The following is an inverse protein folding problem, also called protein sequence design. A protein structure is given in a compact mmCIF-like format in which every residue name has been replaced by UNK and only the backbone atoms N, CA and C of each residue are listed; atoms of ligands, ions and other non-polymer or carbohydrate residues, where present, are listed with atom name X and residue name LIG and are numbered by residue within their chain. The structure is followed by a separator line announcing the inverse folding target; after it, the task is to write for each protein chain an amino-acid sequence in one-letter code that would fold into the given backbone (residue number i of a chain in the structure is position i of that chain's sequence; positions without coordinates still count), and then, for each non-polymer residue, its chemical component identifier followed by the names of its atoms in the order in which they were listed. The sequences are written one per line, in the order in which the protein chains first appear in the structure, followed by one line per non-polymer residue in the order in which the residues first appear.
data_IF_729995065969
#
_entry.id   IF_729995065969
#
_cell.length_a   1.000
_cell.length_b   1.000
_cell.length_c   1.000
_cell.angle_alpha   90.00
_cell.angle_beta   90.00
_cell.angle_gamma   90.00
#
_symmetry.space_group_name_H-M   'P 1'
#
loop_
_entity.id
_entity.type
_entity.pdbx_description
1 polymer ?
#
# COMPACT_ATOMS: atom_id res chain seq x y z
N UNK A 1 -24.43 -4.22 -3.85
CA UNK A 1 -23.33 -5.47 -4.10
C UNK A 1 -22.66 -5.24 -5.84
N UNK A 2 -21.42 -4.95 -6.10
CA UNK A 2 -21.14 -4.79 -7.42
C UNK A 2 -20.33 -5.86 -7.59
N UNK A 3 -20.35 -6.65 -8.79
CA UNK A 3 -20.02 -7.77 -10.05
C UNK A 3 -19.22 -7.15 -10.30
N UNK A 4 -18.03 -7.99 -10.49
CA UNK A 4 -16.91 -7.22 -11.30
C UNK A 4 -16.82 -8.01 -12.64
N UNK A 5 -16.73 -7.25 -13.57
CA UNK A 5 -16.90 -7.95 -14.85
C UNK A 5 -15.83 -8.65 -15.28
N UNK A 6 -15.02 -9.46 -15.90
CA UNK A 6 -14.16 -10.40 -16.87
C UNK A 6 -13.62 -9.36 -18.15
N UNK A 7 -12.56 -8.93 -18.46
CA UNK A 7 -12.38 -7.84 -19.08
C UNK A 7 -10.57 -8.34 -19.37
N UNK A 8 -10.68 -8.99 -21.03
CA UNK A 8 -9.34 -8.98 -21.62
C UNK A 8 -8.30 -7.89 -22.04
N UNK A 9 -7.79 -7.81 -21.20
CA UNK A 9 -6.62 -6.26 -21.67
C UNK A 9 -5.52 -6.35 -22.50
N UNK A 10 -5.45 -7.51 -23.09
CA UNK A 10 -4.04 -7.94 -23.70
C UNK A 10 -3.40 -7.55 -24.56
N UNK A 11 -4.03 -7.01 -25.67
CA UNK A 11 -3.66 -6.34 -27.08
C UNK A 11 -3.72 -5.27 -27.65
N UNK A 12 -3.21 -4.27 -26.47
CA UNK A 12 -2.88 -3.20 -26.84
C UNK A 12 -1.31 -2.68 -26.22
N UNK A 13 -0.76 -2.19 -26.79
CA UNK A 13 0.70 -1.23 -26.54
C UNK A 13 2.15 -2.24 -26.41
N UNK A 14 2.48 -2.21 -27.30
CA UNK A 14 4.29 -2.43 -27.22
C UNK A 14 4.32 -1.34 -27.91
N UNK A 15 4.97 0.21 -27.44
CA UNK A 15 5.63 1.40 -28.48
C UNK A 15 6.00 2.40 -27.46
N UNK A 16 7.54 1.98 -27.13
CA UNK A 16 8.14 3.56 -27.27
C UNK A 16 8.48 4.27 -25.94
N UNK A 17 9.04 4.35 -25.45
CA UNK A 17 9.86 5.82 -24.23
C UNK A 17 11.58 6.13 -24.79
N UNK A 18 11.28 6.99 -26.33
CA UNK A 18 12.07 7.52 -26.52
C UNK A 18 12.19 8.60 -25.19
N UNK A 19 13.21 8.54 -24.33
CA UNK A 19 13.69 9.70 -23.48
C UNK A 19 14.51 10.64 -24.27
N UNK A 20 13.53 11.78 -24.59
CA UNK A 20 15.01 12.99 -25.12
C UNK A 20 14.20 14.46 -24.58
N UNK A 21 15.01 15.21 -23.59
CA UNK A 21 14.68 16.75 -22.86
C UNK A 21 14.50 16.83 -21.22
N UNK A 22 14.44 15.57 -20.80
CA UNK A 22 14.25 16.35 -19.33
C UNK A 22 15.41 16.14 -18.32
N UNK A 23 16.35 16.93 -18.81
CA UNK A 23 17.73 16.71 -18.28
C UNK A 23 17.92 17.34 -16.87
N UNK A 24 16.83 18.33 -16.65
CA UNK A 24 17.05 18.84 -15.10
C UNK A 24 15.72 19.02 -14.42
N UNK A 25 14.67 17.90 -14.50
CA UNK A 25 13.82 18.34 -13.60
C UNK A 25 13.56 17.51 -12.31
N UNK A 26 13.12 17.26 -11.35
CA UNK A 26 12.84 16.53 -10.27
C UNK A 26 11.99 15.42 -10.71
N UNK A 27 12.04 14.07 -10.03
CA UNK A 27 11.03 12.85 -10.81
C UNK A 27 9.48 13.14 -10.45
N UNK A 28 10.05 13.80 -8.45
CA UNK A 28 8.20 14.16 -8.14
C UNK A 28 7.55 14.93 -9.16
N UNK A 29 8.08 16.09 -9.91
CA UNK A 29 7.56 17.31 -10.40
C UNK A 29 7.43 16.54 -11.81
N UNK A 30 7.76 15.53 -12.27
CA UNK A 30 7.42 14.96 -13.76
C UNK A 30 6.54 14.49 -13.89
N UNK A 31 6.42 13.59 -12.77
CA UNK A 31 4.67 12.50 -12.03
C UNK A 31 3.80 13.46 -12.22
N UNK A 32 3.76 14.79 -11.18
CA UNK A 32 2.58 15.52 -11.05
C UNK A 32 2.11 16.19 -12.49
N UNK A 33 3.20 16.73 -13.62
CA UNK A 33 2.93 17.23 -14.35
C UNK A 33 1.66 16.20 -16.05
N UNK A 34 2.82 14.83 -15.34
CA UNK A 34 2.20 13.27 -15.89
C UNK A 34 0.83 13.86 -15.60
N UNK A 35 0.52 13.62 -14.32
CA UNK A 35 -0.63 13.33 -13.60
C UNK A 35 -2.24 14.40 -14.30
N UNK A 36 -1.36 15.26 -14.62
CA UNK A 36 -2.27 16.69 -15.08
C UNK A 36 -3.31 16.28 -16.14
N UNK A 37 -2.03 15.56 -17.22
CA UNK A 37 -2.31 15.59 -18.72
C UNK A 37 -3.08 14.18 -18.89
N UNK A 38 -2.49 13.18 -18.13
CA UNK A 38 -2.43 11.62 -18.52
C UNK A 38 -4.13 11.72 -18.81
N UNK A 39 -3.86 10.67 -19.94
CA UNK A 39 -5.67 10.20 -20.71
C UNK A 39 -5.18 8.56 -20.38
N UNK A 40 -4.28 8.07 -20.27
CA UNK A 40 -3.91 6.20 -20.45
C UNK A 40 -4.54 5.71 -18.63
N UNK A 41 -5.19 5.00 -18.62
CA UNK A 41 -5.99 5.01 -17.50
C UNK A 41 -4.76 4.07 -16.52
N UNK A 42 -3.68 3.05 -17.13
CA UNK A 42 -3.07 3.05 -16.51
C UNK A 42 -1.89 3.22 -15.66
N UNK A 43 -1.39 4.46 -16.83
CA UNK A 43 -0.15 5.11 -16.99
C UNK A 43 -1.13 6.27 -15.50
N UNK A 44 -1.73 6.60 -15.63
CA UNK A 44 -2.69 7.35 -14.58
C UNK A 44 -2.83 6.64 -13.12
N UNK A 45 -3.09 6.00 -13.02
CA UNK A 45 -3.01 5.10 -11.62
C UNK A 45 -1.95 4.51 -11.40
N UNK A 46 -0.58 4.50 -11.98
CA UNK A 46 0.64 3.76 -12.06
C UNK A 46 1.20 5.39 -11.17
N UNK A 47 1.30 6.90 -11.94
CA UNK A 47 1.12 7.81 -11.22
C UNK A 47 0.98 8.37 -10.16
N UNK A 48 -0.47 8.00 -9.96
CA UNK A 48 -0.69 8.54 -8.63
C UNK A 48 0.18 7.42 -7.57
N UNK A 49 -0.37 6.09 -7.91
CA UNK A 49 0.91 5.25 -6.93
C UNK A 49 2.52 5.90 -6.28
N UNK A 50 2.80 5.88 -7.57
CA UNK A 50 3.96 7.10 -7.79
C UNK A 50 3.99 8.15 -6.65
N UNK A 51 3.41 9.15 -6.71
CA UNK A 51 3.12 10.25 -6.14
C UNK A 51 3.04 10.16 -4.32
N UNK A 52 1.79 9.01 -4.57
CA UNK A 52 1.73 8.86 -2.90
C UNK A 52 2.72 8.04 -2.23
N UNK A 53 3.50 6.87 -2.75
CA UNK A 53 4.50 6.59 -2.59
C UNK A 53 5.73 7.65 -2.07
N UNK A 54 6.38 8.07 -2.88
CA UNK A 54 6.99 9.45 -2.93
C UNK A 54 7.02 10.38 -1.64
N UNK A 55 6.23 10.42 -1.41
CA UNK A 55 5.23 11.74 -0.42
C UNK A 55 5.06 11.20 0.81
N UNK A 56 4.54 9.96 1.24
CA UNK A 56 5.05 9.23 2.23
C UNK A 56 6.67 9.18 2.67
N UNK A 57 7.31 8.57 1.42
CA UNK A 57 8.92 8.36 1.97
C UNK A 57 9.70 9.65 2.04
N UNK A 58 9.30 10.73 2.01
CA UNK A 58 9.55 12.40 2.24
C UNK A 58 9.36 12.48 3.41
N UNK A 59 7.90 12.15 4.30
CA UNK A 59 7.56 12.62 5.73
C UNK A 59 8.32 11.45 6.42
N UNK A 60 8.95 10.06 6.02
CA UNK A 60 9.75 9.51 6.60
C UNK A 60 11.03 9.81 6.73
N UNK A 61 11.49 10.69 5.83
CA UNK A 61 13.15 10.93 5.48
C UNK A 61 13.21 12.36 5.99
N UNK A 62 12.05 13.54 6.11
CA UNK A 62 12.62 14.84 6.56
C UNK A 62 11.90 15.22 7.87
N UNK A 63 12.68 15.23 9.12
CA UNK A 63 12.09 15.53 10.30
C UNK A 63 10.75 17.00 9.84
N UNK A 64 10.05 16.22 10.41
CA UNK A 64 8.34 17.09 10.10
C UNK A 64 8.59 18.43 11.71
N UNK A 65 8.03 19.54 11.13
CA UNK A 65 7.81 20.22 12.41
C UNK A 65 6.67 20.29 12.64
N UNK A 66 6.28 19.86 14.08
CA UNK A 66 5.01 19.38 14.56
C UNK A 66 3.52 20.12 14.21
N UNK A 67 4.42 21.68 13.70
CA UNK A 67 3.17 22.49 13.50
C UNK A 67 2.72 22.35 11.95
N UNK A 68 3.35 21.86 11.27
CA UNK A 68 3.01 21.31 9.41
C UNK A 68 2.39 19.88 9.61
N UNK A 69 2.46 18.79 10.67
CA UNK A 69 1.59 17.67 10.37
C UNK A 69 0.52 17.62 9.91
N UNK A 70 -0.08 18.04 10.80
CA UNK A 70 -1.80 18.04 10.67
C UNK A 70 -1.97 18.42 8.60
N UNK A 71 -1.08 19.14 8.44
CA UNK A 71 -1.44 19.64 6.84
C UNK A 71 -0.86 18.33 5.96
N UNK A 72 -0.01 18.02 6.42
CA UNK A 72 0.90 16.96 5.94
C UNK A 72 -0.07 15.73 5.89
N UNK A 73 -0.28 15.30 7.08
CA UNK A 73 -1.54 14.41 7.05
C UNK A 73 -3.15 14.59 6.05
N UNK A 74 -3.20 15.69 6.07
CA UNK A 74 -4.15 16.08 5.35
C UNK A 74 -4.20 15.55 3.70
N UNK A 75 -3.15 15.95 3.30
CA UNK A 75 -2.31 15.80 1.71
C UNK A 75 -1.93 14.23 1.95
N UNK A 76 -1.93 13.54 2.90
CA UNK A 76 -1.75 11.83 2.80
C UNK A 76 -3.30 11.49 2.98
N UNK A 77 -3.77 11.82 3.57
CA UNK A 77 -5.04 11.49 3.46
C UNK A 77 -5.71 11.50 2.14
N UNK A 78 -5.89 12.40 1.08
CA UNK A 78 -5.88 12.90 0.25
C UNK A 78 -5.47 11.93 -1.03
N UNK A 79 -4.60 11.72 -1.14
CA UNK A 79 -3.53 10.87 -1.99
C UNK A 79 -4.20 9.36 -1.40
N UNK A 80 -4.54 8.86 -0.38
CA UNK A 80 -4.84 7.86 -0.19
C UNK A 80 -6.62 7.62 -0.59
N UNK A 81 -7.15 8.62 -0.51
CA UNK A 81 -8.20 8.81 -0.87
C UNK A 81 -8.67 9.06 -2.60
N UNK A 82 -7.62 9.27 -3.06
CA UNK A 82 -7.44 9.27 -4.56
C UNK A 82 -6.95 8.19 -5.29
N UNK A 83 -6.13 7.01 -4.14
CA UNK A 83 -5.96 5.65 -4.79
C UNK A 83 -7.25 4.77 -4.74
N UNK A 84 -8.12 4.86 -3.31
CA UNK A 84 -9.04 4.09 -3.15
C UNK A 84 -10.09 4.12 -3.96
N UNK A 85 -10.20 5.75 -4.19
CA UNK A 85 -11.04 5.79 -5.89
C UNK A 85 -10.88 5.60 -7.29
N UNK A 86 -9.60 5.57 -7.34
CA UNK A 86 -8.86 5.29 -8.76
C UNK A 86 -9.06 3.66 -8.51
N UNK A 87 -8.30 2.73 -7.47
CA UNK A 87 -8.19 1.29 -7.69
C UNK A 87 -9.57 0.68 -7.61
N UNK A 88 -10.57 1.35 -7.22
CA UNK A 88 -11.90 0.80 -6.63
C UNK A 88 -12.56 0.59 -8.34
N UNK A 89 -12.53 2.08 -9.09
CA UNK A 89 -13.07 2.25 -10.18
C UNK A 89 -12.47 1.23 -11.36
N UNK A 90 -11.26 1.59 -11.37
CA UNK A 90 -10.75 0.50 -12.14
C UNK A 90 -10.69 -1.08 -11.84
N UNK A 91 -10.25 -1.57 -10.85
CA UNK A 91 -10.79 -3.15 -10.51
C UNK A 91 -12.05 -3.73 -11.06
N UNK A 92 -13.09 -2.30 -10.85
CA UNK A 92 -14.81 -2.44 -10.95
C UNK A 92 -15.07 -2.90 -12.71
N UNK A 93 -14.43 -2.42 -13.32
CA UNK A 93 -14.20 -2.24 -14.75
C UNK A 93 -15.22 -0.71 -15.07
N UNK A 94 -15.37 0.07 -14.35
CA UNK A 94 -16.09 1.60 -14.61
C UNK A 94 -15.08 2.21 -15.36
N UNK A 95 -13.38 2.10 -14.86
CA UNK A 95 -12.33 2.98 -16.07
C UNK A 95 -11.98 4.06 -15.02
N UNK A 96 -11.57 4.55 -15.01
CA UNK A 96 -11.11 5.96 -13.98
C UNK A 96 -11.72 7.47 -14.06
N UNK A 97 -11.79 7.79 -12.83
CA UNK A 97 -12.60 9.17 -13.40
C UNK A 97 -11.54 9.88 -13.09
N UNK A 98 -10.90 10.19 -14.21
CA UNK A 98 -9.03 10.46 -13.96
C UNK A 98 -9.37 12.40 -13.67
N UNK A 99 -10.43 13.08 -13.78
CA UNK A 99 -11.28 14.87 -13.72
C UNK A 99 -10.98 14.64 -11.95
N UNK A 100 -11.97 13.89 -11.94
CA UNK A 100 -12.63 13.28 -10.17
C UNK A 100 -11.37 13.38 -9.34
N UNK A 101 -9.99 12.42 -9.48
CA UNK A 101 -8.91 12.03 -8.73
C UNK A 101 -8.25 13.11 -9.29
N UNK A 102 -7.75 13.85 -10.10
CA UNK A 102 -7.45 15.21 -10.49
C UNK A 102 -7.49 16.27 -9.36
N UNK A 103 -8.70 16.62 -9.23
CA UNK A 103 -9.45 17.61 -8.24
C UNK A 103 -9.12 17.40 -6.99
N UNK A 104 -9.28 15.82 -6.56
CA UNK A 104 -8.82 15.67 -4.81
C UNK A 104 -7.07 16.14 -4.70
N UNK A 105 -6.30 16.10 -5.76
CA UNK A 105 -4.79 16.17 -5.66
C UNK A 105 -4.18 17.14 -5.96
N UNK A 106 -4.52 17.85 -7.37
CA UNK A 106 -3.60 18.94 -7.42
C UNK A 106 -3.74 20.36 -7.06
N UNK A 107 -4.96 20.56 -6.01
CA UNK A 107 -5.09 21.22 -4.84
C UNK A 107 -3.99 21.10 -3.63
N UNK A 108 -3.02 19.84 -3.58
CA UNK A 108 -2.18 19.78 -2.92
C UNK A 108 -0.58 19.32 -3.63
N UNK A 109 -0.76 19.86 -4.86
CA UNK A 109 0.78 19.50 -5.78
C UNK A 109 1.86 20.35 -4.77
N UNK A 110 1.75 21.72 -4.76
CA UNK A 110 2.47 22.63 -3.82
C UNK A 110 3.44 21.96 -2.58
N UNK A 111 2.45 21.14 -1.64
CA UNK A 111 2.78 20.71 -0.54
C UNK A 111 3.49 19.16 -0.82
N UNK A 112 2.81 18.40 -1.84
CA UNK A 112 3.53 17.22 -2.70
C UNK A 112 4.60 17.38 -2.89
N UNK A 113 5.69 18.76 -3.95
CA UNK A 113 6.54 18.73 -3.93
C UNK A 113 7.57 18.96 -2.52
N UNK A 114 6.84 19.76 -1.63
CA UNK A 114 7.88 20.30 -0.73
C UNK A 114 8.35 19.38 0.42
N UNK A 115 7.41 18.13 0.37
CA UNK A 115 7.58 17.05 1.28
C UNK A 115 7.80 16.31 0.98
N UNK A 116 7.76 15.65 -0.21
CA UNK A 116 7.62 14.74 -1.10
C UNK A 116 9.43 14.35 -1.20
N UNK A 117 9.55 12.86 -1.34
CA UNK A 117 11.18 12.59 -1.62
C UNK A 117 11.23 12.58 -3.28
N UNK A 118 11.83 13.83 -3.54
CA UNK A 118 12.19 13.86 -5.02
C UNK A 118 13.23 13.21 -5.88
N UNK A 119 14.10 12.17 -4.88
CA UNK A 119 14.97 11.35 -5.60
C UNK A 119 14.82 10.89 -6.38
N UNK A 120 15.61 11.18 -8.06
CA UNK A 120 15.77 9.84 -9.00
C UNK A 120 15.69 8.62 -8.56
N UNK A 121 16.30 8.36 -7.57
CA UNK A 121 16.77 6.81 -7.00
C UNK A 121 15.87 6.36 -6.40
N UNK A 122 15.08 6.92 -6.05
CA UNK A 122 13.78 6.62 -5.44
C UNK A 122 12.93 4.81 -5.88
N UNK A 123 12.72 4.31 -5.72
CA UNK A 123 12.42 3.16 -6.04
C UNK A 123 10.42 3.07 -6.32
N UNK A 124 10.14 3.69 -7.47
CA UNK A 124 9.11 3.43 -8.07
C UNK A 124 9.03 2.02 -8.13
N UNK A 125 7.98 1.05 -7.19
CA UNK A 125 8.02 -0.28 -7.42
C UNK A 125 6.46 -0.76 -7.08
N UNK A 126 5.84 -0.45 -7.90
CA UNK A 126 4.31 -0.93 -8.24
C UNK A 126 4.27 -1.98 -8.80
N UNK A 127 3.21 -2.83 -8.78
CA UNK A 127 3.21 -4.10 -9.33
C UNK A 127 2.87 -4.03 -10.90
N UNK A 128 3.80 -3.24 -11.46
CA UNK A 128 3.52 -3.35 -13.12
C UNK A 128 2.97 -4.75 -13.52
N UNK A 129 2.19 -4.25 -14.19
CA UNK A 129 1.62 -5.25 -15.32
C UNK A 129 1.29 -6.95 -14.51
N UNK A 130 0.75 -6.61 -13.23
CA UNK A 130 0.50 -7.71 -12.77
C UNK A 130 -0.91 -7.68 -12.37
N UNK A 131 -1.92 -6.46 -13.28
CA UNK A 131 -3.66 -6.39 -12.77
C UNK A 131 -4.33 -7.64 -12.75
N UNK A 132 -3.73 -8.67 -13.10
CA UNK A 132 -4.51 -10.11 -13.11
C UNK A 132 -4.61 -10.95 -11.61
N UNK A 133 -3.36 -10.39 -10.98
CA UNK A 133 -2.72 -11.20 -9.74
C UNK A 133 -3.37 -10.04 -8.55
N UNK A 134 -3.54 -8.99 -9.07
CA UNK A 134 -4.41 -7.96 -7.94
C UNK A 134 -5.54 -8.54 -7.67
N UNK A 135 -6.48 -8.43 -9.43
CA UNK A 135 -7.93 -8.55 -8.85
C UNK A 135 -7.88 -9.76 -8.40
N UNK A 136 -7.15 -11.17 -9.10
CA UNK A 136 -7.50 -12.07 -8.03
C UNK A 136 -7.03 -12.19 -6.16
N UNK A 137 -6.41 -11.29 -6.62
CA UNK A 137 -6.07 -11.48 -4.55
C UNK A 137 -7.28 -10.37 -4.04
N UNK A 138 -8.34 -9.74 -4.99
CA UNK A 138 -9.33 -9.25 -4.06
C UNK A 138 -10.33 -9.91 -4.08
N UNK A 139 -9.99 -11.17 -5.35
CA UNK A 139 -11.36 -12.02 -4.90
C UNK A 139 -11.33 -12.73 -4.05
N UNK A 140 -10.04 -13.31 -3.91
CA UNK A 140 -9.68 -14.56 -2.82
C UNK A 140 -9.95 -13.69 -1.42
N UNK A 141 -9.50 -12.34 -1.35
CA UNK A 141 -9.45 -11.44 0.13
C UNK A 141 -10.54 -11.79 0.35
N UNK A 142 -12.29 -11.39 -0.52
CA UNK A 142 -13.25 -11.17 -0.30
C UNK A 142 -14.05 -12.21 -0.05
N UNK A 143 -13.71 -13.38 -0.24
CA UNK A 143 -13.83 -14.94 -0.07
C UNK A 143 -13.37 -15.46 1.23
N UNK A 144 -12.72 -15.41 1.62
CA UNK A 144 -11.39 -15.09 2.75
C UNK A 144 -12.15 -14.21 3.90
N UNK A 145 -12.21 -13.14 3.96
CA UNK A 145 -13.05 -12.60 4.62
C UNK A 145 -14.46 -13.02 5.07
N UNK A 146 -15.25 -13.11 4.36
CA UNK A 146 -16.63 -13.73 4.64
C UNK A 146 -16.04 -15.05 5.58
N UNK A 147 -15.40 -16.34 5.04
CA UNK A 147 -15.67 -17.52 5.00
C UNK A 147 -14.91 -17.85 6.56
N UNK A 148 -14.28 -16.77 6.92
CA UNK A 148 -13.87 -16.69 7.96
C UNK A 148 -13.89 -15.82 9.21
N UNK A 149 -15.36 -15.10 8.57
CA UNK A 149 -16.04 -13.91 9.31
C UNK A 149 -14.46 -13.16 9.80
N UNK A 150 -13.98 -12.77 8.94
CA UNK A 150 -12.80 -11.37 9.05
C UNK A 150 -12.86 -10.15 8.85
N UNK A 151 -13.61 -9.12 10.27
CA UNK A 151 -13.74 -7.80 9.88
C UNK A 151 -13.03 -6.80 10.58
N UNK A 152 -11.88 -7.29 9.75
CA UNK A 152 -11.27 -5.61 10.56
C UNK A 152 -11.62 -4.63 10.64
N UNK A 153 -10.96 -3.40 11.37
CA UNK A 153 -11.24 -2.46 11.66
C UNK A 153 -10.11 -1.11 11.48
N UNK A 154 -9.25 -1.75 10.83
CA UNK A 154 -7.72 -0.69 10.69
C UNK A 154 -7.09 -1.66 9.81
N UNK A 155 -6.72 -1.17 8.55
CA UNK A 155 -5.49 -1.15 7.59
C UNK A 155 -4.40 -1.25 7.67
N UNK A 156 -3.33 -1.52 7.19
CA UNK A 156 -2.07 -1.48 7.08
C UNK A 156 -1.94 -1.75 5.68
N UNK A 157 -0.42 -0.70 4.89
CA UNK A 157 0.06 -1.66 3.87
C UNK A 157 1.21 -1.55 4.11
N UNK A 158 2.40 -2.16 3.47
CA UNK A 158 3.52 -2.07 3.90
C UNK A 158 4.19 -1.45 2.73
N UNK A 159 4.32 -0.40 2.34
CA UNK A 159 4.81 0.39 1.20
C UNK A 159 6.40 -0.23 0.66
N UNK A 160 6.52 -0.34 -0.98
CA UNK A 160 5.84 0.51 -1.97
C UNK A 160 4.86 -0.11 -2.44
N UNK A 161 4.89 -2.04 -2.70
CA UNK A 161 4.23 -2.22 -3.26
C UNK A 161 3.08 -2.74 -2.80
N UNK A 162 2.62 -2.67 -1.82
CA UNK A 162 1.42 -2.72 -0.63
C UNK A 162 0.11 -1.41 -1.04
N UNK A 163 0.79 -0.44 -1.88
CA UNK A 163 -0.52 0.46 -1.91
C UNK A 163 -1.58 0.16 -2.81
N UNK A 164 -1.58 -0.54 -3.90
CA UNK A 164 -2.59 -0.86 -5.10
C UNK A 164 -3.55 -2.24 -3.97
N UNK A 165 -2.79 -3.37 -3.46
CA UNK A 165 -3.67 -4.58 -2.95
C UNK A 165 -4.40 -3.69 -1.67
N UNK A 166 -3.86 -2.78 -1.01
CA UNK A 166 -4.46 -2.14 0.11
C UNK A 166 -5.77 -1.17 -0.14
N UNK A 167 -5.74 -0.70 -0.96
CA UNK A 167 -6.56 0.22 -1.82
C UNK A 167 -7.46 -0.50 -2.01
N UNK A 168 -7.57 -1.97 -2.77
CA UNK A 168 -8.38 -3.02 -2.94
C UNK A 168 -9.08 -3.30 -1.73
N UNK A 169 -8.18 -3.76 -1.24
CA UNK A 169 -8.94 -4.00 0.50
C UNK A 169 -9.34 -3.22 1.47
N UNK A 170 -9.10 -1.88 1.05
CA UNK A 170 -10.15 -0.82 1.86
C UNK A 170 -11.76 -0.47 1.29
N UNK A 171 -11.60 -1.13 -0.30
CA UNK A 171 -12.86 -0.95 -0.60
C UNK A 171 -13.51 -2.35 -0.34
N UNK A 172 -13.20 -3.49 -0.35
CA UNK A 172 -13.90 -4.56 -0.26
C UNK A 172 -14.38 -4.81 1.54
N UNK A 173 -13.53 -4.12 2.68
CA UNK A 173 -14.28 -4.01 3.85
C UNK A 173 -14.28 -2.86 4.14
N UNK A 174 -14.70 -1.73 3.37
CA UNK A 174 -15.31 0.02 3.48
C UNK A 174 -14.61 0.17 4.89
N UNK A 175 -13.20 0.52 4.65
CA UNK A 175 -12.56 1.13 5.53
C UNK A 175 -11.52 2.40 4.88
N UNK A 176 -12.11 3.64 5.20
CA UNK A 176 -11.34 4.92 4.85
C UNK A 176 -10.14 5.46 5.62
N UNK A 177 -9.41 4.59 6.59
CA UNK A 177 -8.26 5.06 7.14
C UNK A 177 -6.71 4.35 7.03
N UNK A 178 -5.97 4.48 6.11
CA UNK A 178 -4.96 3.36 5.92
C UNK A 178 -3.54 4.00 6.57
N UNK A 179 -3.06 3.05 7.52
CA UNK A 179 -2.02 3.17 7.78
C UNK A 179 -0.41 2.57 6.41
N UNK A 180 0.25 3.56 6.50
CA UNK A 180 0.91 3.51 5.55
C UNK A 180 2.62 3.46 6.42
N UNK A 181 3.04 2.31 6.42
CA UNK A 181 4.64 1.81 6.94
C UNK A 181 5.29 1.20 5.63
N UNK A 182 6.54 2.09 5.92
CA UNK A 182 7.89 1.00 4.84
C UNK A 182 9.10 0.83 5.87
N UNK A 183 9.11 -0.81 5.46
CA UNK A 183 10.39 -1.43 5.73
C UNK A 183 11.15 -1.83 4.78
N UNK A 184 11.69 -1.62 4.31
CA UNK A 184 12.85 -1.68 2.76
C UNK A 184 14.34 -2.36 2.65
N UNK A 185 14.76 -3.73 3.10
CA UNK A 185 15.96 -4.20 3.32
C UNK A 185 16.76 -3.69 1.77
N UNK A 186 16.33 -3.43 0.89
CA UNK A 186 17.27 -3.48 -0.37
C UNK A 186 17.65 -1.91 -0.72
N UNK A 187 16.98 -1.51 -0.95
CA UNK A 187 16.99 0.23 -1.25
C UNK A 187 17.26 1.50 -0.03
N UNK A 188 16.76 1.49 0.89
CA UNK A 188 17.26 2.11 2.07
C UNK A 188 17.49 1.71 3.34
N UNK A 189 17.62 0.42 3.44
CA UNK A 189 18.02 -0.76 4.35
C UNK A 189 17.50 -0.06 5.42
N UNK A 190 16.28 -0.16 5.71
CA UNK A 190 15.62 0.42 7.45
C UNK A 190 16.15 -0.55 7.91
N UNK A 191 16.45 -0.17 9.71
CA UNK A 191 17.05 -0.99 10.26
C UNK A 191 15.41 -1.25 11.77
N UNK A 192 14.55 -0.68 11.07
CA UNK A 192 13.05 -0.38 12.17
C UNK A 192 11.76 -0.43 10.75
N UNK A 193 10.88 -0.40 11.57
CA UNK A 193 9.44 -0.36 11.18
C UNK A 193 9.54 1.35 10.54
N UNK A 194 9.48 1.93 9.76
CA UNK A 194 9.52 3.38 9.59
C UNK A 194 8.02 4.12 9.30
N UNK A 195 7.50 5.21 9.82
CA UNK A 195 6.06 5.20 10.00
C UNK A 195 6.24 6.95 9.88
N UNK A 196 5.88 7.86 9.46
CA UNK A 196 5.92 9.38 9.84
C UNK A 196 5.84 9.46 11.00
N UNK A 197 7.12 10.23 11.42
CA UNK A 197 7.33 10.38 12.76
C UNK A 197 5.91 10.64 13.87
N UNK A 198 4.99 12.05 13.33
CA UNK A 198 3.55 12.85 13.80
C UNK A 198 2.72 11.57 13.98
N UNK A 199 2.79 10.76 13.49
CA UNK A 199 1.81 9.62 13.47
C UNK A 199 1.36 9.50 14.74
N UNK A 200 1.25 10.08 15.99
CA UNK A 200 1.69 10.74 17.29
C UNK A 200 1.62 9.00 17.71
N UNK A 201 2.50 9.10 18.19
CA UNK A 201 2.69 7.28 18.71
C UNK A 201 1.63 6.94 19.48
N UNK A 202 0.96 7.88 20.34
CA UNK A 202 -0.58 7.58 20.74
C UNK A 202 -1.61 6.86 19.93
N UNK A 203 -2.09 7.58 18.35
CA UNK A 203 -2.59 7.62 17.30
C UNK A 203 -2.36 6.40 16.73
N UNK A 204 -1.13 6.46 16.54
CA UNK A 204 -0.44 5.03 15.73
C UNK A 204 -1.17 3.65 16.79
N UNK A 205 -0.50 3.73 17.88
CA UNK A 205 -1.13 2.54 18.78
C UNK A 205 -2.29 2.35 19.47
N UNK A 206 -3.24 3.45 19.48
CA UNK A 206 -4.56 3.45 19.30
C UNK A 206 -5.27 2.46 18.25
N UNK A 207 -4.98 3.14 16.81
CA UNK A 207 -5.00 2.18 15.38
C UNK A 207 -4.46 0.37 15.68
N UNK A 208 -3.35 0.61 16.01
CA UNK A 208 -2.88 -0.83 15.88
C UNK A 208 -3.40 -1.49 17.20
N UNK A 209 -4.13 -1.17 18.39
CA UNK A 209 -4.53 -1.86 19.68
C UNK A 209 -5.97 -2.71 19.20
N UNK A 210 -6.95 -2.61 17.60
CA UNK A 210 -8.50 -3.23 17.20
C UNK A 210 -7.42 -4.51 16.24
N UNK A 211 -8.42 -4.85 15.43
CA UNK A 211 -8.35 -5.33 14.43
C UNK A 211 -7.82 -5.51 13.27
N UNK A 212 -6.91 -5.38 12.98
CA UNK A 212 -5.71 -4.78 12.25
C UNK A 212 -5.59 -6.18 10.73
N UNK A 213 -5.66 -5.38 9.96
CA UNK A 213 -5.48 -6.15 8.24
C UNK A 213 -4.43 -5.95 7.61
N UNK A 214 -2.66 -6.42 7.92
CA UNK A 214 -1.69 -6.01 7.09
C UNK A 214 -1.33 -6.53 5.88
N UNK A 215 -1.43 -5.84 4.92
CA UNK A 215 -1.19 -5.56 3.70
C UNK A 215 -0.08 -5.73 2.63
N UNK A 216 0.45 -6.73 2.21
CA UNK A 216 1.82 -6.63 1.23
C UNK A 216 1.45 -6.92 -0.23
N UNK A 217 2.60 -6.35 -1.15
CA UNK A 217 2.62 -6.91 -2.64
C UNK A 217 3.24 -8.77 -2.01
N UNK A 218 4.21 -8.78 -2.16
CA UNK A 218 4.52 -10.06 -2.24
C UNK A 218 5.65 -10.59 -1.03
N UNK A 219 5.48 -12.25 -0.75
CA UNK A 219 6.12 -13.02 0.21
C UNK A 219 6.94 -13.58 -0.53
N UNK A 220 8.60 -13.23 -0.47
CA UNK A 220 9.76 -13.74 -1.11
C UNK A 220 10.47 -14.42 -0.03
N UNK A 221 11.53 -13.89 0.93
CA UNK A 221 12.13 -14.40 1.93
C UNK A 221 10.87 -14.65 3.76
N UNK A 222 10.25 -13.74 3.55
CA UNK A 222 8.99 -13.60 4.61
C UNK A 222 9.96 -12.64 5.27
N UNK A 223 11.14 -12.03 5.35
CA UNK A 223 11.54 -10.92 6.24
C UNK A 223 10.99 -9.75 6.50
N UNK A 224 10.62 -8.79 5.51
CA UNK A 224 9.69 -7.80 5.56
C UNK A 224 8.25 -8.48 6.36
N UNK A 225 7.82 -8.98 6.16
CA UNK A 225 6.64 -9.28 6.41
C UNK A 225 6.57 -9.69 7.98
N UNK A 226 7.70 -10.61 8.41
CA UNK A 226 7.81 -10.90 9.66
C UNK A 226 8.43 -9.72 10.63
N UNK A 227 9.38 -8.81 10.04
CA UNK A 227 9.59 -8.12 11.10
C UNK A 227 8.97 -6.46 11.07
N UNK A 228 7.69 -6.79 10.03
CA UNK A 228 6.86 -5.29 10.48
C UNK A 228 5.92 -6.21 11.48
N UNK A 229 5.64 -7.59 11.36
CA UNK A 229 4.87 -8.07 12.75
C UNK A 229 5.28 -8.49 13.67
N UNK A 230 6.58 -8.82 14.05
CA UNK A 230 6.79 -7.86 15.24
C UNK A 230 6.92 -6.88 15.67
N UNK A 231 7.09 -6.00 14.70
CA UNK A 231 7.17 -4.36 15.21
C UNK A 231 5.86 -4.26 15.73
N UNK A 232 4.86 -5.03 15.17
CA UNK A 232 3.40 -4.37 15.55
C UNK A 232 3.09 -5.22 16.82
N UNK A 233 3.58 -6.70 16.77
CA UNK A 233 2.72 -7.35 17.98
C UNK A 233 3.18 -6.78 19.59
N UNK A 234 4.21 -6.07 19.68
CA UNK A 234 4.30 -5.36 21.35
C UNK A 234 3.52 -4.44 21.55
N UNK A 235 2.49 -3.84 20.39
CA UNK A 235 1.48 -2.97 20.83
C UNK A 235 0.09 -3.36 20.80
N UNK A 236 0.49 -4.81 21.04
CA UNK A 236 -1.11 -5.87 21.50
C UNK A 236 -2.42 -5.57 20.34
N UNK A 237 -2.16 -5.52 19.36
CA UNK A 237 -3.35 -5.50 18.35
C UNK A 237 -4.33 -6.80 18.91
N UNK A 238 -5.69 -6.67 18.84
CA UNK A 238 -7.18 -7.59 19.21
C UNK A 238 -6.46 -8.45 18.05
N UNK A 239 -6.54 -8.77 16.97
CA UNK A 239 -6.29 -9.70 16.23
C UNK A 239 -5.13 -8.96 15.19
N UNK A 240 -4.39 -9.80 14.45
CA UNK A 240 -3.66 -9.74 13.41
C UNK A 240 -3.96 -10.43 12.53
N UNK A 241 -4.46 -9.86 11.33
CA UNK A 241 -4.63 -10.68 9.88
C UNK A 241 -3.88 -10.21 8.68
N UNK A 242 -2.58 -10.87 8.01
CA UNK A 242 -1.80 -10.50 7.51
C UNK A 242 -2.10 -11.61 6.11
N UNK A 243 -2.40 -10.44 4.71
CA UNK A 243 -2.40 -10.44 3.57
C UNK A 243 -1.39 -10.04 2.63
N UNK A 244 -1.44 -11.21 1.78
CA UNK A 244 -0.25 -10.69 0.06
C UNK A 244 -0.67 -10.89 -0.91
N UNK A 245 -0.70 -10.30 -2.32
CA UNK A 245 -0.93 -10.59 -3.20
C UNK A 245 0.05 -12.27 -3.77
N UNK A 246 0.88 -12.15 -3.63
CA UNK A 246 1.95 -13.22 -4.25
C UNK A 246 2.56 -13.84 -3.00
N UNK A 247 2.95 -15.50 -2.94
CA UNK A 247 4.55 -15.45 -2.02
C UNK A 247 3.96 -16.80 -1.11
N UNK A 248 4.71 -17.05 -0.53
CA UNK A 248 4.62 -18.21 0.22
C UNK A 248 4.17 -17.83 1.63
N UNK A 249 3.81 -18.28 2.41
CA UNK A 249 3.03 -18.64 3.87
C UNK A 249 3.50 -18.76 4.57
N UNK A 250 4.57 -19.83 4.26
CA UNK A 250 4.39 -20.85 5.16
C UNK A 250 6.28 -20.44 5.40
N UNK A 251 6.80 -19.17 4.47
CA UNK A 251 8.01 -18.84 5.24
C UNK A 251 8.00 -18.19 6.17
N UNK A 252 6.34 -16.78 6.18
CA UNK A 252 5.96 -16.13 7.84
C UNK A 252 6.16 -17.31 8.73
N UNK A 253 5.01 -18.39 8.82
CA UNK A 253 4.75 -19.20 9.57
C UNK A 253 5.79 -19.76 10.31
N UNK A 254 6.92 -20.12 9.53
CA UNK A 254 8.63 -20.94 10.08
C UNK A 254 8.98 -19.99 11.48
N UNK A 255 9.00 -18.37 10.63
CA UNK A 255 9.80 -17.29 11.44
C UNK A 255 9.15 -16.88 12.45
N UNK A 256 7.41 -17.23 12.51
CA UNK A 256 6.47 -16.85 13.53
C UNK A 256 6.51 -17.99 14.55
N UNK A 257 6.76 -18.96 14.19
CA UNK A 257 6.66 -20.09 15.39
C UNK A 257 8.13 -20.46 15.96
N UNK A 258 8.83 -20.26 15.31
CA UNK A 258 10.47 -19.59 16.33
C UNK A 258 10.33 -19.26 16.98
N UNK A 259 9.54 -17.69 17.46
CA UNK A 259 9.10 -16.79 18.50
C UNK A 259 8.07 -17.24 19.41
N UNK A 260 7.04 -18.33 19.29
CA UNK A 260 6.36 -18.67 19.89
C UNK A 260 6.54 -19.75 20.83
N UNK A 261 7.95 -20.01 20.08
CA UNK A 261 8.94 -20.97 20.94
C UNK A 261 9.87 -20.47 22.20
N UNK A 262 9.78 -19.21 22.26
CA UNK A 262 10.67 -18.43 22.70
C UNK A 262 9.80 -17.69 23.94
N UNK A 263 8.42 -17.00 23.53
CA UNK A 263 7.44 -16.13 24.81
C UNK A 263 6.49 -17.41 25.32
N UNK A 264 7.22 -18.13 26.56
CA UNK A 264 6.24 -19.27 27.21
C UNK A 264 5.15 -18.26 27.80
N UNK A 265 4.13 -17.78 28.04
CA UNK A 265 3.02 -17.50 29.11
C UNK A 265 2.36 -16.02 28.85
N UNK A 266 1.32 -16.05 28.95
CA UNK A 266 0.00 -15.33 29.26
C UNK A 266 -0.56 -13.80 27.76
N UNK A 267 -1.31 -13.96 27.61
CA UNK A 267 -2.19 -13.53 26.48
C UNK A 267 -1.86 -13.58 25.51
N UNK A 268 -2.20 -13.37 24.37
CA UNK A 268 -1.98 -13.86 23.14
C UNK A 268 -2.59 -13.41 22.04
N UNK A 269 -2.41 -11.98 21.61
CA UNK A 269 -3.66 -11.75 19.95
C UNK A 269 -3.86 -13.35 19.17
N UNK A 270 -4.68 -13.08 18.73
CA UNK A 270 -5.10 -14.14 17.44
C UNK A 270 -4.47 -13.65 16.47
N UNK A 271 -3.55 -14.65 15.55
CA UNK A 271 -3.22 -14.29 14.42
C UNK A 271 -3.39 -15.38 13.35
N UNK A 272 -4.13 -14.79 12.63
CA UNK A 272 -4.82 -16.00 11.63
C UNK A 272 -4.25 -15.13 10.28
N UNK A 273 -3.31 -15.99 9.72
CA UNK A 273 -2.85 -15.72 8.20
C UNK A 273 -3.85 -15.89 6.98
N UNK A 274 -3.96 -14.80 6.24
CA UNK A 274 -4.44 -14.98 5.00
C UNK A 274 -4.03 -15.13 3.94
N UNK A 275 -3.75 -16.40 2.99
CA UNK A 275 -2.90 -16.11 2.09
C UNK A 275 -3.46 -16.71 1.07
N UNK A 276 -3.52 -15.52 0.22
CA UNK A 276 -4.32 -15.70 -1.32
C UNK A 276 -3.70 -16.58 -2.26
N UNK A 277 -3.32 -17.68 -1.91
CA UNK A 277 -2.68 -18.44 -2.73
C UNK A 277 -3.49 -19.93 -3.39
N UNK A 278 -3.82 -19.33 -4.51
CA UNK A 278 -4.29 -20.69 -5.47
C UNK A 278 -2.80 -20.79 -6.63
N UNK A 279 -1.98 -21.73 -6.48
CA UNK A 279 -1.53 -21.75 -7.44
C UNK A 279 -0.64 -23.37 -7.02
N UNK A 280 -1.15 -24.58 -7.45
CA UNK A 280 -0.83 -25.57 -8.07
C UNK A 280 -0.28 -25.28 -9.73
N UNK A 281 0.98 -25.10 -9.73
CA UNK A 281 1.27 -25.55 -10.88
C UNK A 281 1.75 -26.65 -11.03
N UNK A 282 1.60 -27.94 -11.53
CA UNK A 282 2.55 -29.39 -11.73
C UNK A 282 3.45 -28.76 -12.68
#
# INVERSE_FOLDING_TARGET
MIKLAKINLYDYYNTEINFSNEKNRDYLENLIRKIEGEENIIDFKEQLLAITQLYHDGLISSPVQEQKWKSQRETLDKLIKAGKISIRQFYSGEGIDMNQVREIILPSAEQILEYGNTSRKAKSRYLNYREGDIQNFGLILQEELKAKTIDPTSLMCIANGGFEPAYLAMNLTNIDDLIVARYSHVKENDSQLMIPDYQQKKDFKEKIKKEILIINDCIDTGKTASSVIFSILPLKPRKLFFASVEGNSKNISKKIKKIKKINIHKSRPFISEIVCNNFKSN
#
